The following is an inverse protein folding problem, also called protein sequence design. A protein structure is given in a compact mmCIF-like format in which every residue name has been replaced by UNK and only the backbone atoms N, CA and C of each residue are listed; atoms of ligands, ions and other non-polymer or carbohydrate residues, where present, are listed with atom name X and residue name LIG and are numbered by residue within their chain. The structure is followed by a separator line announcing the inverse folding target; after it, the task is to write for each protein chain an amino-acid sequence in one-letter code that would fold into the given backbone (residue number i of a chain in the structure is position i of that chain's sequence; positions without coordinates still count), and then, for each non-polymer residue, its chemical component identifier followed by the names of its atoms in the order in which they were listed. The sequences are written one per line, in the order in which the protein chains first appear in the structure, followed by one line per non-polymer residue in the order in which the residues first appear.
data_IF_794113137434
#
_entry.id   IF_794113137434
#
_cell.length_a   1.000
_cell.length_b   1.000
_cell.length_c   1.000
_cell.angle_alpha   90.00
_cell.angle_beta   90.00
_cell.angle_gamma   90.00
#
_symmetry.space_group_name_H-M   'P 1'
#
loop_
_entity.id
_entity.type
_entity.pdbx_description
1 polymer ?
#
# COMPACT_ATOMS: atom_id res chain seq x y z
N UNK A 1 -17.63 57.02 -40.58
CA UNK A 1 -16.62 56.04 -39.82
C UNK A 1 -16.53 55.87 -38.62
N UNK A 2 -17.70 54.67 -38.26
CA UNK A 2 -17.41 54.85 -36.80
C UNK A 2 -16.57 53.78 -36.31
N UNK A 3 -15.78 53.88 -35.46
CA UNK A 3 -14.93 53.40 -35.08
C UNK A 3 -15.05 52.70 -33.33
N UNK A 4 -15.08 51.45 -33.42
CA UNK A 4 -15.56 50.20 -33.00
C UNK A 4 -14.44 50.00 -31.56
N UNK A 5 -14.60 50.42 -30.59
CA UNK A 5 -13.64 50.05 -29.44
C UNK A 5 -13.66 48.47 -28.72
N UNK A 6 -13.13 47.82 -28.96
CA UNK A 6 -13.12 46.21 -28.43
C UNK A 6 -12.32 46.55 -26.75
N UNK A 7 -12.99 46.49 -25.92
CA UNK A 7 -13.01 46.49 -24.70
C UNK A 7 -12.23 45.33 -24.38
N UNK A 8 -11.28 44.84 -24.13
CA UNK A 8 -10.35 43.14 -23.77
C UNK A 8 -10.62 42.97 -22.21
N UNK A 9 -11.68 42.33 -21.81
CA UNK A 9 -12.13 42.16 -20.44
C UNK A 9 -10.67 40.78 -19.88
N UNK A 10 -9.80 41.86 -19.44
CA UNK A 10 -8.78 40.46 -19.12
C UNK A 10 -9.51 40.09 -17.16
N UNK A 11 -10.16 38.35 -17.64
CA UNK A 11 -10.59 37.83 -16.50
C UNK A 11 -9.05 37.59 -15.32
N UNK A 12 -8.99 38.02 -14.75
CA UNK A 12 -8.18 37.49 -13.54
C UNK A 12 -8.38 36.72 -12.65
N UNK A 13 -8.72 35.19 -13.33
CA UNK A 13 -8.67 34.09 -11.97
C UNK A 13 -7.73 34.23 -11.05
N UNK A 14 -7.79 34.75 -9.84
CA UNK A 14 -7.91 34.67 -8.28
C UNK A 14 -7.41 33.08 -8.31
N UNK A 15 -6.54 32.58 -8.56
CA UNK A 15 -6.24 31.26 -7.91
C UNK A 15 -6.61 31.44 -6.56
N UNK A 16 -7.54 30.73 -5.70
CA UNK A 16 -6.92 30.63 -3.98
C UNK A 16 -6.16 29.84 -3.76
N UNK A 17 -5.04 30.37 -3.42
CA UNK A 17 -3.92 29.75 -3.11
C UNK A 17 -4.64 28.93 -2.01
N UNK A 18 -4.45 27.95 -1.78
CA UNK A 18 -4.97 26.97 -0.06
C UNK A 18 -3.64 27.89 0.78
N UNK A 19 -4.20 27.58 2.17
CA UNK A 19 -2.74 28.57 3.34
C UNK A 19 -2.05 27.56 3.03
N UNK A 20 -0.83 28.00 3.07
CA UNK A 20 0.85 27.14 2.94
C UNK A 20 0.29 26.81 4.39
N UNK A 21 0.26 24.99 4.18
CA UNK A 21 0.60 24.51 5.77
C UNK A 21 1.77 24.44 5.90
N UNK A 22 2.24 24.74 6.73
CA UNK A 22 3.48 24.66 7.55
C UNK A 22 3.91 23.67 8.27
N UNK A 23 3.32 22.59 8.43
CA UNK A 23 3.61 21.52 9.08
C UNK A 23 3.92 19.91 8.38
N UNK A 24 4.69 19.46 8.96
CA UNK A 24 5.09 17.99 8.86
C UNK A 24 4.26 17.10 8.68
N UNK A 25 4.97 15.79 8.39
CA UNK A 25 4.16 14.45 8.20
C UNK A 25 4.86 13.26 8.09
N UNK A 26 5.10 12.49 9.45
CA UNK A 26 5.52 11.14 9.47
C UNK A 26 4.35 9.94 9.09
N UNK A 27 4.63 9.37 7.83
CA UNK A 27 3.92 8.09 7.94
C UNK A 27 4.26 7.29 8.27
N UNK A 28 3.90 6.02 9.18
CA UNK A 28 4.86 4.70 9.15
C UNK A 28 3.88 3.56 9.02
N UNK A 29 4.36 2.67 7.80
CA UNK A 29 3.84 1.41 7.28
C UNK A 29 4.16 0.33 8.29
N UNK A 30 3.24 -0.20 8.87
CA UNK A 30 3.46 -1.35 9.66
C UNK A 30 3.02 -2.75 8.87
N UNK A 31 3.82 -3.69 8.01
CA UNK A 31 3.45 -4.44 7.30
C UNK A 31 2.35 -5.58 8.06
N UNK A 32 1.32 -6.07 6.91
CA UNK A 32 0.14 -6.90 7.52
C UNK A 32 -0.25 -6.44 8.84
N UNK A 33 -0.40 -5.37 9.30
CA UNK A 33 -0.90 -4.84 10.20
C UNK A 33 -2.81 -5.01 10.43
N UNK A 34 -2.89 -5.87 10.43
CA UNK A 34 -4.62 -5.85 10.67
C UNK A 34 -5.45 -4.64 11.14
N UNK A 35 -6.41 -4.77 10.93
CA UNK A 35 -7.60 -3.19 11.77
C UNK A 35 -7.65 -3.93 12.64
N UNK A 36 -8.13 -5.16 13.20
CA UNK A 36 -8.62 -5.40 14.45
C UNK A 36 -7.53 -6.36 15.52
N UNK A 37 -6.33 -6.09 15.55
CA UNK A 37 -4.98 -6.28 16.13
C UNK A 37 -5.40 -5.39 17.86
N UNK A 38 -5.44 -4.35 17.58
CA UNK A 38 -5.98 -4.05 19.03
C UNK A 38 -7.08 -4.57 19.47
N UNK A 39 -8.17 -5.22 18.57
CA UNK A 39 -9.27 -5.85 19.65
C UNK A 39 -8.97 -7.00 20.38
N UNK A 40 -7.68 -7.62 19.57
CA UNK A 40 -7.11 -9.58 19.55
C UNK A 40 -5.85 -9.00 21.23
N UNK A 41 -5.29 -8.01 21.05
CA UNK A 41 -4.02 -7.76 21.85
C UNK A 41 -4.04 -6.48 22.48
N UNK A 42 -2.83 -6.29 23.56
CA UNK A 42 -3.13 -5.32 24.27
C UNK A 42 -1.97 -4.24 24.10
N UNK A 43 -2.83 -3.66 22.72
CA UNK A 43 -2.01 -2.40 21.87
C UNK A 43 -2.37 -0.76 22.29
N UNK A 44 -2.40 -0.61 23.49
CA UNK A 44 -2.43 0.77 24.43
C UNK A 44 -1.97 2.02 24.14
N UNK A 45 -1.18 2.21 22.68
CA UNK A 45 -0.67 3.41 21.58
C UNK A 45 -2.03 3.29 20.82
N UNK A 46 -2.27 2.26 19.88
CA UNK A 46 -3.28 2.26 19.01
C UNK A 46 -4.25 2.82 19.84
N UNK A 47 -4.88 2.09 20.81
CA UNK A 47 -6.37 2.71 21.55
C UNK A 47 -6.06 4.17 21.91
N UNK A 48 -5.05 4.71 22.42
CA UNK A 48 -4.68 6.08 22.70
C UNK A 48 -5.23 6.73 21.38
N UNK A 49 -4.11 6.59 20.40
CA UNK A 49 -4.41 7.45 19.57
C UNK A 49 -5.63 7.46 18.72
N UNK A 50 -6.69 6.43 18.65
CA UNK A 50 -8.15 6.12 18.53
C UNK A 50 -8.75 7.30 19.45
N UNK A 51 -8.47 7.60 20.73
CA UNK A 51 -9.46 8.82 21.10
C UNK A 51 -8.65 10.46 21.16
N UNK A 52 -7.36 10.39 20.54
CA UNK A 52 -6.58 11.90 20.82
C UNK A 52 -6.76 11.87 18.61
N UNK A 53 -7.07 11.32 18.40
CA UNK A 53 -6.46 11.53 16.94
C UNK A 53 -8.12 10.62 15.77
N UNK A 54 -7.47 9.96 14.94
CA UNK A 54 -8.64 9.37 13.80
C UNK A 54 -7.89 8.04 14.00
N UNK A 55 -9.45 7.33 14.29
CA UNK A 55 -9.12 6.08 13.84
C UNK A 55 -10.04 5.57 12.74
N UNK A 56 -9.82 4.42 11.65
CA UNK A 56 -10.02 4.11 10.50
C UNK A 56 -9.89 2.79 10.00
N UNK A 57 -10.90 1.83 9.69
CA UNK A 57 -9.86 0.88 8.65
C UNK A 57 -10.28 1.70 7.25
N UNK A 58 -9.13 0.52 6.32
CA UNK A 58 -8.46 0.86 5.33
C UNK A 58 -8.44 -0.15 4.72
N UNK A 59 -9.05 -0.17 3.51
CA UNK A 59 -9.21 -1.21 2.12
C UNK A 59 -7.87 -1.41 1.40
N UNK A 60 -7.40 -2.27 1.64
CA UNK A 60 -6.03 -2.50 0.77
C UNK A 60 -6.69 -2.37 -0.90
N UNK A 61 -5.81 -2.25 -1.86
CA UNK A 61 -5.73 -2.31 -3.51
C UNK A 61 -6.27 -4.06 -3.75
N UNK A 62 -6.72 -4.45 -4.37
CA UNK A 62 -6.16 -5.66 -5.10
C UNK A 62 -5.29 -5.84 -5.92
N UNK A 63 -4.24 -7.19 -5.84
CA UNK A 63 -4.19 -8.05 -4.60
C UNK A 63 -3.47 -7.55 -3.38
N UNK A 64 -4.00 -8.06 -2.21
CA UNK A 64 -3.86 -7.34 -0.55
C UNK A 64 -2.72 -7.74 -0.61
N UNK A 65 -1.68 -7.69 -1.11
CA UNK A 65 -0.16 -7.58 -1.07
C UNK A 65 0.81 -6.16 -0.78
N UNK A 66 2.23 -6.65 -0.38
CA UNK A 66 2.99 -5.65 -0.26
C UNK A 66 3.57 -5.13 -1.31
N UNK A 67 4.24 -5.14 -2.02
CA UNK A 67 4.81 -4.49 -3.23
C UNK A 67 3.46 -3.71 -3.89
N UNK A 68 2.51 -4.08 -4.59
CA UNK A 68 1.33 -3.39 -4.77
C UNK A 68 0.90 -2.84 -3.90
N UNK A 69 0.69 -2.61 -2.84
CA UNK A 69 0.07 -2.13 -1.46
C UNK A 69 0.81 -1.00 -1.37
N UNK A 70 2.27 -0.99 -0.96
CA UNK A 70 3.12 0.00 -0.39
C UNK A 70 3.06 0.55 -2.09
N UNK A 71 3.13 0.46 -3.21
CA UNK A 71 2.89 0.91 -4.26
C UNK A 71 1.91 1.88 -4.27
N UNK A 72 0.69 1.40 -4.53
CA UNK A 72 -0.17 2.14 -4.32
C UNK A 72 -0.73 3.04 -3.11
N UNK A 73 -0.10 3.08 -2.33
CA UNK A 73 -0.21 4.26 -0.97
C UNK A 73 1.02 5.34 -1.50
N UNK A 74 1.87 5.24 -2.15
CA UNK A 74 2.71 5.99 -2.80
C UNK A 74 2.40 6.76 -3.94
N UNK A 75 1.78 6.23 -4.92
CA UNK A 75 1.58 6.59 -6.10
C UNK A 75 -0.14 7.51 -6.13
N UNK A 76 -1.24 6.60 -5.55
CA UNK A 76 -2.62 7.24 -5.51
C UNK A 76 -3.16 5.92 -6.93
N UNK A 77 -2.35 5.17 -7.59
CA UNK A 77 -2.67 4.15 -8.16
C UNK A 77 -3.10 2.93 -8.14
N UNK A 78 -3.88 2.01 -8.38
CA UNK A 78 -4.35 0.54 -8.26
C UNK A 78 -2.86 0.26 -9.04
N UNK A 79 -3.09 -1.11 -8.86
CA UNK A 79 -1.60 -2.18 -8.84
C UNK A 79 -1.78 -2.17 -10.77
N UNK A 80 -3.49 -2.50 -11.25
CA UNK A 80 -3.46 -2.09 -12.90
C UNK A 80 -2.51 -0.97 -13.30
N UNK A 81 -2.46 -0.31 -12.45
CA UNK A 81 -2.13 1.81 -13.35
C UNK A 81 -0.40 1.68 -12.93
N UNK A 82 -0.33 1.52 -11.72
CA UNK A 82 0.95 1.34 -10.87
C UNK A 82 2.37 0.99 -11.22
N UNK A 83 1.91 -0.59 -11.85
CA UNK A 83 2.67 -1.44 -12.41
C UNK A 83 2.97 -2.44 -11.89
N UNK A 84 3.16 -2.40 -10.41
CA UNK A 84 3.06 -4.04 -9.58
C UNK A 84 2.34 -4.31 -9.43
N UNK A 85 1.40 -5.27 -10.31
CA UNK A 85 0.06 -6.46 -10.17
C UNK A 85 0.39 -7.39 -9.30
N UNK A 86 1.73 -7.86 -8.72
CA UNK A 86 1.50 -8.69 -7.65
C UNK A 86 3.05 -8.67 -7.18
N UNK A 87 3.11 -9.40 -6.10
CA UNK A 87 4.60 -9.64 -5.28
C UNK A 87 5.86 -10.38 -6.44
N UNK A 88 4.92 -11.26 -7.26
CA UNK A 88 5.77 -11.93 -8.53
C UNK A 88 4.67 -12.22 -9.83
N UNK A 89 5.00 -11.66 -10.82
CA UNK A 89 4.41 -11.33 -12.22
C UNK A 89 4.83 -12.00 -13.68
N UNK A 90 4.53 -12.18 -14.99
CA UNK A 90 4.78 -12.39 -16.10
C UNK A 90 5.25 -11.42 -16.66
N UNK A 91 6.10 -10.48 -17.20
CA UNK A 91 6.04 -9.60 -17.87
C UNK A 91 6.12 -9.72 -19.66
N UNK A 92 5.27 -9.23 -20.51
CA UNK A 92 5.24 -10.28 -21.83
C UNK A 92 6.20 -8.72 -22.49
N UNK A 93 6.30 -7.66 -22.23
CA UNK A 93 7.34 -6.97 -22.51
C UNK A 93 8.37 -6.49 -22.68
N UNK A 94 8.88 -7.95 -21.05
CA UNK A 94 10.23 -7.84 -20.96
C UNK A 94 10.62 -9.59 -21.23
N UNK A 95 9.28 -10.56 -21.57
CA UNK A 95 9.49 -11.77 -21.20
C UNK A 95 10.22 -12.53 -20.34
N UNK A 96 9.96 -11.59 -19.11
CA UNK A 96 10.75 -11.70 -17.66
C UNK A 96 9.93 -12.39 -16.62
N UNK A 97 10.40 -13.05 -15.66
CA UNK A 97 9.01 -12.64 -14.40
C UNK A 97 10.02 -12.01 -13.98
N UNK A 98 9.41 -10.80 -13.35
CA UNK A 98 9.26 -9.83 -11.85
C UNK A 98 8.91 -10.44 -10.48
N UNK A 99 9.91 -10.77 -9.48
CA UNK A 99 9.52 -10.92 -8.30
C UNK A 99 10.30 -9.85 -7.25
N UNK A 100 9.33 -9.31 -6.28
CA UNK A 100 10.08 -8.65 -4.99
C UNK A 100 11.33 -9.38 -4.59
N UNK A 101 11.73 -10.17 -4.70
CA UNK A 101 12.83 -11.24 -4.22
C UNK A 101 14.37 -10.58 -5.14
N UNK A 102 14.00 -10.52 -6.35
CA UNK A 102 15.02 -10.50 -8.03
C UNK A 102 15.51 -8.97 -7.90
N UNK A 103 16.92 -8.72 -7.48
CA UNK A 103 17.44 -7.76 -7.91
C UNK A 103 17.71 -7.21 -9.35
N UNK A 104 17.40 -8.28 -9.86
CA UNK A 104 17.66 -7.54 -11.47
C UNK A 104 16.32 -7.13 -11.98
N UNK A 105 14.79 -7.19 -10.96
CA UNK A 105 13.87 -6.86 -11.68
C UNK A 105 13.26 -5.77 -10.41
N UNK A 106 13.61 -6.31 -9.57
CA UNK A 106 13.25 -5.16 -8.46
C UNK A 106 13.63 -3.52 -8.41
N UNK A 107 14.56 -4.03 -8.82
CA UNK A 107 15.10 -2.55 -9.01
C UNK A 107 15.71 -1.43 -10.30
N UNK A 108 14.83 -2.26 -11.42
CA UNK A 108 14.65 -1.80 -12.50
C UNK A 108 13.37 -0.66 -12.77
N UNK A 109 13.21 0.49 -12.94
CA UNK A 109 12.23 1.81 -12.52
C UNK A 109 11.11 1.26 -13.79
N UNK A 110 11.78 0.10 -14.73
CA UNK A 110 10.51 -0.22 -15.63
C UNK A 110 9.27 -0.74 -15.19
N UNK A 111 9.51 -1.04 -14.17
CA UNK A 111 8.56 -1.68 -13.55
C UNK A 111 7.37 -0.96 -12.81
N UNK A 112 7.42 0.33 -12.79
CA UNK A 112 7.09 1.15 -11.75
C UNK A 112 7.03 2.19 -12.15
N UNK A 113 5.35 1.78 -12.25
CA UNK A 113 4.56 3.17 -13.20
C UNK A 113 4.27 4.36 -12.42
N UNK A 114 3.63 5.75 -13.01
CA UNK A 114 3.11 6.49 -12.09
C UNK A 114 4.19 7.83 -11.85
N UNK A 115 3.87 8.67 -10.69
CA UNK A 115 4.77 9.68 -9.80
C UNK A 115 4.29 9.17 -8.46
N UNK A 116 5.33 8.75 -8.22
CA UNK A 116 5.37 8.90 -6.35
C UNK A 116 5.30 9.78 -5.54
N UNK A 117 4.68 10.13 -4.64
CA UNK A 117 4.69 11.35 -3.54
C UNK A 117 5.76 11.95 -3.14
N UNK A 118 6.93 11.18 -3.32
CA UNK A 118 8.08 12.26 -2.95
C UNK A 118 8.56 12.45 -4.37
N UNK A 119 8.32 12.27 -5.68
CA UNK A 119 8.80 12.81 -6.94
C UNK A 119 7.97 14.13 -6.95
N UNK A 120 6.83 14.37 -6.79
CA UNK A 120 5.28 14.92 -6.97
C UNK A 120 5.95 16.17 -5.62
N UNK A 121 6.19 15.96 -4.73
CA UNK A 121 6.47 16.68 -3.29
C UNK A 121 7.65 17.69 -3.96
N UNK A 122 8.66 16.87 -4.14
CA UNK A 122 10.34 17.42 -4.65
C UNK A 122 9.90 18.24 -5.98
N UNK A 123 9.55 18.22 -7.16
CA UNK A 123 9.16 18.73 -7.96
C UNK A 123 8.04 19.87 -7.67
N UNK A 124 7.81 20.18 -6.48
CA UNK A 124 7.10 21.47 -5.74
C UNK A 124 7.78 22.21 -5.08
N UNK A 125 9.15 21.51 -5.00
CA UNK A 125 9.88 22.22 -3.86
C UNK A 125 9.90 21.72 -2.63
N UNK A 126 9.71 20.07 -2.48
CA UNK A 126 9.64 19.45 -1.19
C UNK A 126 9.96 18.93 -0.62
N UNK A 127 11.29 18.48 0.23
CA UNK A 127 12.39 17.49 0.71
C UNK A 127 11.56 16.43 1.28
N UNK A 128 11.83 15.09 0.63
CA UNK A 128 11.00 14.20 1.13
C UNK A 128 12.27 12.86 1.84
N UNK A 129 12.45 12.20 3.24
CA UNK A 129 12.67 11.52 3.49
C UNK A 129 12.23 10.12 3.39
N UNK A 130 12.35 8.97 2.82
CA UNK A 130 12.14 7.79 2.73
C UNK A 130 12.55 6.43 2.77
N UNK A 131 12.13 5.91 3.94
CA UNK A 131 13.25 4.69 4.64
C UNK A 131 12.47 3.83 4.28
N UNK A 132 12.89 2.46 3.64
CA UNK A 132 12.04 1.42 2.86
C UNK A 132 11.34 1.13 2.55
N UNK A 133 10.38 2.35 2.14
CA UNK A 133 9.35 2.10 1.06
C UNK A 133 9.66 1.63 -0.17
N UNK A 134 8.82 0.91 -0.83
CA UNK A 134 8.53 0.13 -2.01
C UNK A 134 8.89 1.16 -2.95
N UNK A 135 9.93 0.94 -3.24
CA UNK A 135 10.22 2.25 -5.13
C UNK A 135 10.65 3.59 -4.55
N UNK A 136 11.30 3.81 -3.22
CA UNK A 136 12.11 4.53 -2.77
C UNK A 136 13.63 4.75 -2.83
N UNK A 137 14.14 3.35 -3.34
CA UNK A 137 15.32 3.19 -3.47
C UNK A 137 15.90 3.07 -5.49
N UNK A 138 14.66 3.60 -6.02
CA UNK A 138 14.95 3.14 -7.23
C UNK A 138 14.94 5.24 -7.91
N UNK A 139 15.31 4.87 -9.57
CA UNK A 139 14.93 6.72 -9.57
C UNK A 139 13.85 6.49 -10.33
N UNK A 140 12.82 6.91 -9.54
CA UNK A 140 11.25 6.85 -10.47
C UNK A 140 11.07 7.80 -11.74
N UNK A 141 10.63 7.96 -11.63
CA UNK A 141 10.90 9.31 -12.88
C UNK A 141 12.12 9.99 -12.96
N UNK A 142 13.48 9.31 -13.02
CA UNK A 142 14.71 9.85 -12.99
C UNK A 142 15.09 11.05 -11.43
N UNK A 143 14.24 10.35 -10.33
CA UNK A 143 13.93 11.17 -8.76
C UNK A 143 14.39 10.11 -7.88
N UNK A 144 15.12 10.13 -6.87
CA UNK A 144 14.91 9.45 -5.56
C UNK A 144 14.30 10.27 -4.57
N UNK A 145 14.47 10.32 -3.16
CA UNK A 145 13.94 10.76 -2.22
C UNK A 145 14.91 11.49 -2.04
N UNK A 146 14.77 12.76 -1.65
CA UNK A 146 16.23 13.77 -0.89
C UNK A 146 16.89 12.73 0.03
N UNK A 147 16.17 11.91 1.01
CA UNK A 147 16.61 11.31 1.70
C UNK A 147 16.68 9.56 2.02
N UNK A 148 17.21 8.85 1.39
CA UNK A 148 16.67 7.49 1.37
C UNK A 148 17.65 6.46 1.94
N UNK A 149 17.42 5.10 1.69
CA UNK A 149 18.35 4.20 2.13
C UNK A 149 18.09 3.00 1.09
N UNK A 150 18.95 2.40 0.04
CA UNK A 150 18.87 1.00 -0.15
C UNK A 150 18.76 -0.01 0.84
N UNK A 151 17.19 -1.08 0.55
CA UNK A 151 16.76 -1.77 1.28
C UNK A 151 18.12 -2.90 1.74
N UNK A 152 19.20 -3.18 0.49
CA UNK A 152 19.88 -4.34 0.66
C UNK A 152 21.34 -3.50 0.77
N UNK A 153 21.57 -2.55 1.05
CA UNK A 153 22.23 -1.64 2.11
C UNK A 153 22.76 -2.40 3.37
N UNK A 154 24.04 -2.53 3.43
CA UNK A 154 24.93 -3.29 4.82
C UNK A 154 25.37 -1.99 5.49
N UNK A 155 25.32 -2.34 6.99
CA UNK A 155 24.49 -3.16 7.22
C UNK A 155 22.62 -3.13 6.98
N UNK A 156 22.32 -4.05 7.78
CA UNK A 156 20.80 -3.91 7.48
C UNK A 156 20.21 -3.10 8.40
N UNK A 157 19.35 -2.13 8.56
CA UNK A 157 18.72 -1.66 9.37
C UNK A 157 18.00 -2.23 9.97
N UNK A 158 17.61 -1.89 12.09
CA UNK A 158 17.13 -2.80 12.28
C UNK A 158 15.81 -1.52 12.87
N UNK A 159 14.87 -2.33 13.67
CA UNK A 159 13.94 -0.65 13.88
C UNK A 159 14.27 0.05 14.27
N UNK A 160 14.85 -0.13 15.66
CA UNK A 160 15.61 1.01 16.34
C UNK A 160 16.38 2.32 15.45
N UNK A 161 17.06 1.59 14.53
CA UNK A 161 17.61 2.21 13.92
C UNK A 161 16.82 3.07 12.66
N UNK A 162 16.01 2.40 12.33
CA UNK A 162 14.91 3.04 11.18
C UNK A 162 13.88 3.97 12.38
N UNK A 163 14.25 3.66 13.20
CA UNK A 163 13.39 5.04 14.21
C UNK A 163 14.40 5.85 14.47
N UNK A 164 15.68 5.69 14.77
CA UNK A 164 16.26 6.80 14.78
C UNK A 164 16.70 7.85 13.68
N UNK A 165 16.71 7.34 12.54
CA UNK A 165 17.06 7.75 11.16
C UNK A 165 15.66 8.87 10.61
N UNK A 166 14.84 8.15 11.50
CA UNK A 166 13.14 9.39 11.22
C UNK A 166 13.07 10.13 12.29
N UNK A 167 13.55 9.83 13.73
CA UNK A 167 13.84 11.26 14.26
C UNK A 167 14.67 11.76 13.83
N UNK A 168 16.34 11.51 13.46
CA UNK A 168 17.15 12.47 12.89
C UNK A 168 16.57 13.11 12.03
N UNK A 169 15.78 12.83 10.80
CA UNK A 169 15.75 14.15 9.76
C UNK A 169 14.86 15.03 10.32
N UNK A 170 13.84 14.21 11.09
CA UNK A 170 12.73 15.45 11.60
C UNK A 170 13.80 16.49 12.65
N UNK A 171 15.00 16.37 13.19
CA UNK A 171 16.08 16.88 13.92
C UNK A 171 17.04 18.09 13.26
N UNK A 172 16.80 17.97 11.62
CA UNK A 172 17.36 19.08 10.61
C UNK A 172 17.27 20.22 10.89
N UNK A 173 18.01 21.13 10.51
CA UNK A 173 17.36 22.46 10.22
C UNK A 173 16.38 22.44 9.27
N UNK A 174 15.85 23.61 9.49
CA UNK A 174 14.69 23.95 9.03
C UNK A 174 14.54 23.60 7.45
N UNK A 175 15.28 24.24 6.95
CA UNK A 175 16.27 24.31 5.74
C UNK A 175 16.23 22.78 4.88
N UNK A 176 16.80 22.18 5.59
CA UNK A 176 17.15 20.75 5.39
C UNK A 176 16.18 19.75 5.68
N UNK A 177 15.29 20.36 6.88
CA UNK A 177 14.49 19.12 7.02
C UNK A 177 13.67 18.69 5.57
N UNK A 178 13.34 17.28 5.73
CA UNK A 178 12.13 17.23 5.25
C UNK A 178 10.78 17.02 5.20
N UNK A 179 9.63 17.63 5.28
CA UNK A 179 8.17 18.34 5.30
C UNK A 179 7.69 16.29 5.12
N UNK A 180 8.22 15.80 4.80
CA UNK A 180 7.03 14.49 4.92
C UNK A 180 8.40 13.40 4.47
N UNK A 181 8.36 12.48 6.33
CA UNK A 181 9.39 11.56 6.22
C UNK A 181 8.14 9.43 6.17
N UNK A 182 8.41 8.86 5.38
CA UNK A 182 7.71 7.76 4.98
C UNK A 182 8.73 6.73 5.57
N UNK A 183 8.09 6.16 6.63
CA UNK A 183 8.83 4.56 7.17
C UNK A 183 8.36 3.11 6.82
N UNK A 184 9.01 2.16 6.35
CA UNK A 184 8.51 0.64 6.27
C UNK A 184 9.11 -0.23 7.53
N UNK A 185 7.93 -0.82 8.40
CA UNK A 185 8.22 -2.03 9.05
C UNK A 185 8.09 -2.91 9.04
N UNK A 186 8.80 -3.95 8.81
CA UNK A 186 8.04 -5.34 7.70
C UNK A 186 7.73 -6.13 9.13
N UNK A 187 7.20 -6.19 10.15
CA UNK A 187 6.01 -6.72 11.21
C UNK A 187 4.62 -5.95 11.37
N UNK A 188 3.85 -6.72 11.84
CA UNK A 188 3.97 -7.75 12.26
C UNK A 188 3.89 -9.20 11.06
N UNK A 189 3.78 -8.46 9.81
CA UNK A 189 3.92 -9.74 8.44
C UNK A 189 4.68 -10.86 8.48
N UNK A 190 5.77 -10.87 8.81
CA UNK A 190 6.76 -11.64 9.14
C UNK A 190 6.29 -12.71 9.87
N UNK A 191 5.91 -12.26 11.13
CA UNK A 191 5.54 -13.14 12.71
C UNK A 191 4.24 -14.02 12.14
N UNK A 192 3.35 -13.01 11.21
CA UNK A 192 2.00 -13.42 10.94
C UNK A 192 2.30 -15.02 9.69
N UNK A 193 2.77 -14.30 8.94
CA UNK A 193 3.06 -15.61 8.27
C UNK A 193 3.54 -16.59 8.46
N UNK A 194 4.82 -16.79 9.33
CA UNK A 194 4.92 -17.85 10.12
C UNK A 194 4.34 -18.60 11.33
N UNK A 195 4.06 -17.75 11.92
CA UNK A 195 2.75 -18.42 13.38
C UNK A 195 1.17 -18.23 13.08
N UNK A 196 0.78 -17.67 11.80
CA UNK A 196 -0.70 -17.20 12.25
C UNK A 196 -1.06 -15.88 12.60
N UNK A 197 -1.77 -15.01 11.94
CA UNK A 197 -2.11 -14.25 12.19
C UNK A 197 -2.95 -14.02 13.99
N UNK A 198 -3.57 -14.49 14.49
CA UNK A 198 -3.97 -15.09 15.83
C UNK A 198 -3.10 -15.97 16.42
N UNK A 199 -1.49 -15.89 16.68
CA UNK A 199 -1.13 -16.28 17.56
C UNK A 199 -0.06 -15.88 18.85
N UNK A 200 0.49 -16.39 19.65
CA UNK A 200 0.97 -15.92 21.14
C UNK A 200 2.17 -15.35 20.40
N UNK A 201 2.63 -15.70 19.51
CA UNK A 201 4.24 -15.35 18.47
C UNK A 201 3.51 -13.54 17.91
N UNK A 202 2.42 -13.57 17.16
CA UNK A 202 1.89 -12.57 16.64
C UNK A 202 1.36 -11.70 17.43
N UNK A 203 0.65 -11.95 18.55
CA UNK A 203 0.20 -10.92 19.61
C UNK A 203 1.88 -10.15 20.21
N UNK A 204 2.60 -10.72 20.41
CA UNK A 204 3.73 -10.54 21.05
C UNK A 204 4.89 -9.46 20.11
N UNK A 205 4.55 -9.53 19.10
CA UNK A 205 5.12 -8.59 18.10
C UNK A 205 4.11 -7.69 17.49
N UNK A 206 3.00 -7.92 17.26
CA UNK A 206 1.87 -6.78 17.28
C UNK A 206 2.17 -5.77 18.71
N UNK A 207 2.17 -5.90 19.82
CA UNK A 207 2.23 -5.20 21.22
C UNK A 207 3.58 -4.76 21.16
N UNK A 208 4.80 -5.60 20.80
CA UNK A 208 6.59 -4.49 20.70
C UNK A 208 6.54 -4.10 19.51
N UNK A 209 5.26 -4.21 18.11
CA UNK A 209 5.25 -3.30 17.49
C UNK A 209 4.31 -1.30 17.82
N UNK A 210 3.92 -1.97 19.03
CA UNK A 210 2.50 -0.61 19.53
C UNK A 210 3.85 0.11 20.29
N UNK A 211 4.41 -0.73 21.20
CA UNK A 211 5.78 -0.13 22.36
C UNK A 211 6.61 1.02 21.28
N UNK A 212 6.93 0.48 20.00
CA UNK A 212 7.88 0.67 19.37
C UNK A 212 7.37 2.25 18.99
N UNK A 213 6.16 1.64 18.20
CA UNK A 213 5.59 3.31 17.60
C UNK A 213 5.50 4.42 18.61
N UNK A 214 4.59 3.93 19.92
CA UNK A 214 4.73 4.94 20.95
C UNK A 214 6.04 5.64 21.22
N UNK A 215 7.31 4.88 21.24
CA UNK A 215 8.34 5.87 21.94
C UNK A 215 8.99 6.68 20.57
N UNK A 216 8.69 6.44 19.67
CA UNK A 216 8.93 7.07 18.24
C UNK A 216 8.22 8.09 18.33
N UNK A 217 6.76 7.81 18.24
CA UNK A 217 5.50 9.35 18.68
C UNK A 217 6.13 10.21 19.67
N UNK A 218 6.56 9.40 20.79
CA UNK A 218 7.12 10.56 22.01
C UNK A 218 8.29 11.47 21.46
N UNK A 219 9.53 10.72 20.83
CA UNK A 219 10.35 11.22 20.31
C UNK A 219 10.11 12.36 19.25
N UNK A 220 8.86 11.94 18.62
CA UNK A 220 8.96 13.24 17.39
C UNK A 220 8.19 14.52 18.20
N UNK A 221 7.06 14.01 19.30
CA UNK A 221 6.99 14.92 20.20
C UNK A 221 7.22 16.06 21.02
N UNK A 222 8.85 15.41 21.42
CA UNK A 222 9.86 16.13 22.52
C UNK A 222 10.71 17.29 21.36
N UNK A 223 10.78 16.81 19.77
CA UNK A 223 10.93 17.95 19.25
C UNK A 223 10.21 19.57 19.43
N UNK A 224 11.15 20.45 19.03
CA UNK A 224 11.09 22.11 19.30
C UNK A 224 9.56 22.21 18.81
N UNK A 225 9.64 21.35 17.22
CA UNK A 225 8.45 21.78 16.50
C UNK A 225 7.36 20.43 16.59
N UNK A 226 7.33 20.14 17.37
CA UNK A 226 6.75 18.02 17.64
C UNK A 226 5.08 18.76 17.52
N UNK A 227 4.75 19.91 17.57
CA UNK A 227 3.21 19.97 17.54
C UNK A 227 2.87 20.29 15.82
N UNK A 228 3.90 20.20 15.40
CA UNK A 228 3.60 21.17 13.73
C UNK A 228 3.95 19.81 13.21
N UNK A 229 4.02 18.15 14.25
CA UNK A 229 3.97 17.23 13.46
C UNK A 229 2.90 15.86 13.11
N UNK A 230 2.19 16.09 12.47
CA UNK A 230 1.09 14.54 11.86
C UNK A 230 1.70 13.81 11.93
N UNK A 231 1.40 12.69 12.71
CA UNK A 231 1.70 11.14 12.48
C UNK A 231 0.93 10.60 12.17
N UNK A 232 0.94 9.49 11.55
CA UNK A 232 0.02 8.22 10.77
C UNK A 232 0.16 6.75 10.93
N UNK A 233 -0.43 6.00 11.53
CA UNK A 233 0.29 4.38 11.14
C UNK A 233 -0.78 3.98 10.24
N UNK A 234 -0.16 3.37 9.21
CA UNK A 234 -1.34 2.26 8.19
C UNK A 234 -0.32 1.21 8.26
N UNK A 235 -1.41 0.08 7.74
CA UNK A 235 -0.88 -1.16 7.03
C UNK A 235 -0.71 -1.13 5.68
N UNK A 236 -0.71 -2.07 4.95
CA UNK A 236 -1.02 -2.32 3.27
C UNK A 236 -1.84 -3.06 3.30
N UNK A 237 -1.66 -4.18 3.61
CA UNK A 237 -2.74 -5.78 3.96
C UNK A 237 -2.86 -6.26 5.56
N UNK A 238 -4.13 -6.75 5.40
CA UNK A 238 -4.29 -7.79 6.60
C UNK A 238 -3.67 -9.23 6.52
N UNK A 239 -3.99 -10.24 6.86
CA UNK A 239 -3.55 -11.41 7.33
C UNK A 239 -4.73 -12.54 7.13
N UNK A 240 -4.71 -13.47 7.38
CA UNK A 240 -5.48 -14.80 7.31
C UNK A 240 -4.79 -16.10 7.65
N UNK A 241 -5.25 -17.14 8.09
CA UNK A 241 -4.94 -18.25 8.68
C UNK A 241 -5.38 -19.61 7.32
N UNK A 242 -4.21 -20.05 6.84
CA UNK A 242 -4.27 -21.27 6.18
C UNK A 242 -3.67 -22.07 7.23
N UNK A 243 -4.04 -23.39 5.74
CA UNK A 243 -3.67 -24.72 6.56
C UNK A 243 -3.30 -25.53 5.16
N UNK A 244 -2.60 -26.75 5.19
CA UNK A 244 -2.22 -27.47 4.34
C UNK A 244 -3.50 -28.20 4.01
N UNK A 245 -4.23 -28.68 4.36
CA UNK A 245 -5.58 -29.12 4.33
C UNK A 245 -6.16 -28.31 2.93
N UNK A 246 -6.22 -27.08 3.25
CA UNK A 246 -7.02 -26.32 2.11
C UNK A 246 -6.22 -25.80 1.15
N UNK A 247 -5.80 -26.72 0.34
CA UNK A 247 -4.95 -26.52 -1.11
C UNK A 247 -5.37 -27.50 -2.42
N UNK A 248 -5.65 -26.37 -3.28
CA UNK A 248 -5.68 -26.92 -4.64
C UNK A 248 -4.74 -26.53 -5.28
N UNK A 249 -4.03 -27.72 -6.00
CA UNK A 249 -2.78 -28.09 -6.60
C UNK A 249 -3.48 -27.87 -8.29
N UNK A 250 -2.74 -27.00 -8.57
CA UNK A 250 -3.19 -26.73 -10.39
C UNK A 250 -2.63 -27.92 -11.30
N UNK A 251 -1.56 -28.40 -10.67
CA UNK A 251 -1.46 -29.65 -11.58
C UNK A 251 -2.07 -31.28 -12.05
N UNK A 252 -2.90 -31.04 -10.35
CA UNK A 252 -3.75 -31.91 -10.51
C UNK A 252 -5.70 -31.95 -11.00
N UNK A 253 -5.31 -30.66 -11.51
CA UNK A 253 -6.74 -30.12 -12.31
C UNK A 253 -6.60 -29.93 -13.28
N UNK A 254 -5.33 -29.52 -13.88
CA UNK A 254 -5.19 -28.89 -15.63
C UNK A 254 -3.94 -29.47 -15.70
N UNK A 255 -3.49 -30.22 -17.08
CA UNK A 255 -2.46 -30.23 -17.58
C UNK A 255 -1.25 -29.49 -17.74
N UNK A 256 -0.27 -29.60 -16.94
CA UNK A 256 0.72 -28.45 -17.08
C UNK A 256 1.42 -27.67 -18.35
N UNK A 257 1.08 -28.78 -19.65
CA UNK A 257 1.15 -28.11 -20.89
C UNK A 257 -0.19 -27.20 -21.36
N UNK A 258 -0.96 -26.93 -20.74
CA UNK A 258 -2.26 -25.88 -20.82
C UNK A 258 -1.41 -24.41 -20.93
N UNK A 259 -0.78 -24.28 -20.13
CA UNK A 259 -0.28 -22.75 -19.72
C UNK A 259 1.12 -22.73 -20.01
N UNK A 260 1.79 -21.55 -20.27
CA UNK A 260 3.18 -21.01 -20.44
C UNK A 260 3.59 -20.22 -19.05
N UNK A 261 2.47 -20.03 -18.40
CA UNK A 261 2.77 -19.59 -16.78
C UNK A 261 2.27 -19.50 -16.49
N UNK A 262 2.63 -19.79 -14.86
CA UNK A 262 1.45 -19.68 -13.05
C UNK A 262 2.50 -18.81 -12.66
N UNK A 263 2.03 -17.67 -12.55
CA UNK A 263 2.23 -16.52 -11.56
C UNK A 263 1.64 -15.83 -10.54
N UNK A 264 2.23 -15.43 -9.32
CA UNK A 264 1.55 -15.06 -8.03
C UNK A 264 0.85 -16.10 -7.14
N UNK A 265 0.50 -15.80 -6.14
CA UNK A 265 -0.25 -16.76 -5.37
C UNK A 265 -1.39 -16.52 -4.65
N UNK A 266 -2.11 -15.15 -4.59
CA UNK A 266 -3.02 -14.41 -4.17
C UNK A 266 -3.39 -13.69 -4.55
N UNK A 267 -3.81 -13.29 -6.00
CA UNK A 267 -4.56 -14.14 -7.22
C UNK A 267 -3.34 -14.97 -7.62
N UNK A 268 -3.03 -16.11 -8.45
CA UNK A 268 -2.74 -17.10 -9.48
C UNK A 268 -2.82 -16.23 -10.94
N UNK A 269 -1.91 -15.77 -10.93
CA UNK A 269 -2.30 -15.62 -12.82
C UNK A 269 -1.65 -16.33 -13.86
N UNK A 270 -2.70 -16.89 -14.66
CA UNK A 270 -2.30 -18.07 -15.64
C UNK A 270 -2.03 -17.30 -17.16
N UNK A 271 -0.88 -17.72 -17.80
CA UNK A 271 -0.90 -17.49 -19.06
C UNK A 271 -1.05 -18.43 -19.96
N UNK A 272 -2.34 -18.99 -20.68
CA UNK A 272 -2.44 -20.09 -22.19
C UNK A 272 -1.89 -20.00 -22.44
N UNK A 273 -1.11 -21.08 -22.87
CA UNK A 273 -1.05 -21.78 -24.33
C UNK A 273 -2.04 -21.20 -25.26
N UNK A 274 -1.75 -21.03 -26.86
CA UNK A 274 -2.36 -20.74 -27.43
C UNK A 274 -3.57 -22.07 -28.13
N UNK A 275 -4.67 -21.53 -28.15
CA UNK A 275 -6.17 -22.48 -28.34
C UNK A 275 -6.42 -23.51 -26.61
N UNK A 276 -5.92 -22.99 -25.41
CA UNK A 276 -6.09 -24.04 -24.50
C UNK A 276 -6.92 -23.22 -23.44
N UNK A 277 -6.92 -21.86 -23.45
CA UNK A 277 -7.62 -20.75 -22.41
C UNK A 277 -9.22 -21.03 -22.28
N UNK A 278 -9.70 -21.35 -22.81
CA UNK A 278 -11.48 -22.20 -22.42
C UNK A 278 -11.05 -23.10 -22.30
N UNK A 279 -10.30 -23.96 -22.43
CA UNK A 279 -9.96 -25.41 -21.47
C UNK A 279 -9.90 -25.47 -19.94
N UNK A 280 -8.76 -24.21 -19.79
CA UNK A 280 -8.50 -24.10 -18.87
C UNK A 280 -9.69 -23.55 -18.33
N UNK A 281 -10.08 -22.48 -18.56
CA UNK A 281 -11.27 -21.55 -17.87
C UNK A 281 -12.50 -22.65 -17.18
N UNK A 282 -12.81 -23.54 -18.76
CA UNK A 282 -13.77 -24.47 -18.08
C UNK A 282 -13.57 -25.80 -16.51
N UNK A 283 -12.29 -25.48 -17.16
CA UNK A 283 -12.03 -26.45 -15.71
C UNK A 283 -11.90 -25.55 -14.55
N UNK A 284 -10.75 -24.87 -14.75
CA UNK A 284 -11.06 -24.25 -13.38
C UNK A 284 -12.09 -23.51 -12.47
N UNK A 285 -13.03 -23.35 -13.44
CA UNK A 285 -14.53 -22.76 -13.11
C UNK A 285 -15.06 -23.51 -12.73
N UNK A 286 -15.18 -24.66 -12.31
CA UNK A 286 -15.59 -25.68 -12.02
C UNK A 286 -15.46 -26.34 -10.53
N UNK A 287 -14.00 -26.02 -9.77
CA UNK A 287 -13.74 -25.92 -8.62
C UNK A 287 -14.42 -25.44 -7.75
N UNK A 288 -14.37 -26.06 -6.60
CA UNK A 288 -14.70 -25.53 -5.30
C UNK A 288 -13.82 -24.83 -4.74
N UNK A 289 -14.06 -23.49 -4.00
CA UNK A 289 -12.96 -22.71 -3.02
C UNK A 289 -12.07 -21.77 -4.09
N UNK A 290 -12.25 -21.29 -5.15
CA UNK A 290 -11.98 -20.50 -6.03
C UNK A 290 -12.81 -19.98 -7.15
N UNK A 291 -12.76 -18.86 -7.39
CA UNK A 291 -12.92 -17.96 -8.28
C UNK A 291 -11.96 -17.52 -9.46
N UNK A 292 -12.96 -17.82 -10.44
CA UNK A 292 -11.88 -17.83 -12.03
C UNK A 292 -12.60 -16.80 -13.03
N UNK A 293 -11.28 -16.12 -13.20
CA UNK A 293 -11.39 -14.95 -14.55
C UNK A 293 -11.12 -15.01 -15.50
N UNK A 294 -11.32 -14.55 -16.90
CA UNK A 294 -10.79 -14.27 -17.82
C UNK A 294 -10.20 -12.81 -17.73
N UNK A 295 -8.88 -12.67 -18.48
CA UNK A 295 -8.51 -11.25 -18.49
C UNK A 295 -9.85 -10.27 -18.72
N UNK A 296 -9.93 -8.82 -18.07
CA UNK A 296 -11.12 -7.72 -18.85
C UNK A 296 -11.93 -8.13 -17.81
N UNK A 297 -12.52 -9.42 -17.25
CA UNK A 297 -13.68 -9.92 -16.50
C UNK A 297 -13.56 -9.78 -15.54
N UNK A 298 -12.92 -9.28 -14.59
CA UNK A 298 -12.29 -9.65 -13.30
C UNK A 298 -13.32 -8.24 -12.94
N UNK A 299 -14.30 -8.63 -11.54
CA UNK A 299 -15.40 -7.59 -11.07
C UNK A 299 -14.61 -6.41 -10.71
N UNK A 300 -15.81 -5.35 -11.40
CA UNK A 300 -14.98 -3.95 -11.07
C UNK A 300 -14.56 -3.39 -10.06
N UNK A 301 -15.00 -3.47 -8.91
CA UNK A 301 -14.54 -3.01 -8.13
C UNK A 301 -13.46 -3.42 -7.96
N UNK A 302 -12.74 -4.34 -7.62
CA UNK A 302 -11.62 -5.01 -7.77
C UNK A 302 -10.43 -3.90 -8.12
N UNK A 303 -10.68 -2.69 -9.19
CA UNK A 303 -9.95 -2.83 -9.99
C UNK A 303 -8.63 -3.16 -10.79
N UNK A 304 -9.17 -4.34 -11.13
CA UNK A 304 -7.51 -4.92 -11.69
C UNK A 304 -8.04 -6.05 -12.98
N UNK A 305 -7.12 -6.82 -13.58
CA UNK A 305 -7.27 -7.50 -14.62
C UNK A 305 -7.48 -6.61 -16.00
N UNK A 306 -6.64 -5.46 -16.01
CA UNK A 306 -6.56 -5.08 -17.45
C UNK A 306 -5.05 -4.79 -17.97
N UNK A 307 -4.17 -4.92 -17.05
CA UNK A 307 -3.24 -4.73 -17.17
C UNK A 307 -2.50 -5.78 -18.19
N UNK A 308 -1.22 -5.91 -18.92
CA UNK A 308 -0.81 -6.65 -19.93
C UNK A 308 0.48 -7.76 -18.80
N UNK A 309 0.60 -7.15 -17.90
CA UNK A 309 1.02 -7.91 -17.00
C UNK A 309 0.33 -8.78 -15.95
N UNK A 310 -0.75 -8.85 -16.45
CA UNK A 310 -1.57 -10.32 -15.68
C UNK A 310 -1.99 -10.75 -16.38
N UNK A 311 -2.57 -12.45 -16.47
CA UNK A 311 -2.63 -13.49 -16.94
C UNK A 311 -3.59 -13.47 -17.63
N UNK A 312 -3.81 -14.52 -18.90
CA UNK A 312 -5.05 -14.63 -19.69
C UNK A 312 -6.10 -15.41 -18.34
N UNK A 313 -6.13 -15.67 -17.15
CA UNK A 313 -7.02 -16.25 -16.27
C UNK A 313 -6.40 -15.50 -14.97
N UNK A 314 -7.52 -15.67 -14.18
CA UNK A 314 -6.88 -14.53 -12.58
C UNK A 314 -7.58 -15.70 -11.90
N UNK A 315 -6.89 -16.38 -11.03
CA UNK A 315 -7.16 -17.50 -9.91
C UNK A 315 -7.45 -17.28 -8.70
N UNK A 316 -8.49 -16.73 -7.83
CA UNK A 316 -8.50 -16.13 -6.80
C UNK A 316 -9.01 -17.22 -5.59
N UNK A 317 -8.55 -17.94 -4.82
CA UNK A 317 -9.14 -18.53 -4.35
C UNK A 317 -9.78 -18.12 -3.03
N UNK A 318 -10.92 -19.07 -2.11
CA UNK A 318 -11.30 -18.23 -0.80
C UNK A 318 -10.98 -18.14 0.17
N UNK A 319 -11.02 -17.07 0.72
CA UNK A 319 -10.25 -17.07 1.80
C UNK A 319 -9.50 -18.04 3.17
N UNK A 320 -8.36 -18.06 3.30
CA UNK A 320 -8.25 -19.00 4.05
C UNK A 320 -7.57 -20.34 3.13
N UNK A 321 -7.88 -20.15 1.71
CA UNK A 321 -7.34 -21.76 0.92
C UNK A 321 -6.26 -21.17 0.03
N UNK A 322 -5.23 -21.84 -0.53
CA UNK A 322 -4.60 -22.24 -1.28
C UNK A 322 -4.28 -22.37 -2.42
N UNK A 323 -4.33 -21.83 -3.77
CA UNK A 323 -4.05 -22.26 -5.29
C UNK A 323 -2.61 -22.62 -5.27
N UNK A 324 -1.63 -23.36 -5.13
CA UNK A 324 -0.25 -23.40 -5.30
C UNK A 324 -0.27 -24.87 -5.45
N UNK A 325 1.37 -24.93 -5.95
CA UNK A 325 1.79 -26.57 -6.67
C UNK A 325 2.25 -27.37 -5.63
N UNK A 326 2.23 -26.87 -4.13
CA UNK A 326 2.84 -27.21 -2.77
C UNK A 326 2.38 -26.98 -1.78
N UNK A 327 2.13 -27.40 -0.60
CA UNK A 327 1.65 -26.71 0.17
C UNK A 327 2.35 -25.65 1.09
N UNK A 328 1.88 -24.41 1.59
CA UNK A 328 2.64 -23.61 2.46
C UNK A 328 3.45 -24.10 3.57
N UNK A 329 4.43 -23.47 3.76
CA UNK A 329 4.97 -23.73 5.21
C UNK A 329 4.13 -23.12 6.56
N UNK A 330 4.04 -21.59 5.65
CA UNK A 330 3.39 -20.80 6.48
C UNK A 330 2.13 -20.74 7.25
N UNK A 331 1.62 -20.25 8.28
CA UNK A 331 0.37 -20.15 8.72
C UNK A 331 -0.63 -19.34 8.76
N UNK A 332 -0.10 -18.11 8.09
CA UNK A 332 -1.08 -16.78 7.75
C UNK A 332 -0.36 -16.56 6.38
N UNK A 333 -1.28 -16.53 5.42
CA UNK A 333 -1.10 -15.17 3.87
C UNK A 333 -2.11 -14.55 3.91
N UNK A 334 -1.82 -13.79 2.73
CA UNK A 334 -2.60 -12.22 2.32
C UNK A 334 -3.20 -12.52 1.01
N UNK A 335 -2.92 -11.35 0.13
CA UNK A 335 -3.59 -11.19 -1.49
C UNK A 335 -4.87 -11.68 -1.73
N UNK A 336 -5.90 -11.94 -0.95
CA UNK A 336 -7.21 -12.09 -0.93
C UNK A 336 -8.01 -10.84 -1.37
N UNK A 337 -9.54 -10.89 -1.44
CA UNK A 337 -10.23 -9.96 -1.62
C UNK A 337 -10.35 -8.71 -0.97
N UNK A 338 -9.92 -7.56 -1.47
CA UNK A 338 -10.00 -6.43 -0.11
C UNK A 338 -11.00 -6.38 0.57
N UNK A 339 -12.11 -7.03 0.31
CA UNK A 339 -13.52 -6.87 0.69
C UNK A 339 -13.50 -7.91 2.41
N UNK A 340 -12.43 -8.67 1.86
CA UNK A 340 -12.41 -9.80 3.22
C UNK A 340 -11.85 -8.87 4.48
N UNK A 341 -12.37 -8.85 5.73
CA UNK A 341 -12.26 -8.43 7.03
C UNK A 341 -10.65 -8.55 7.32
N UNK A 342 -10.68 -9.53 6.95
CA UNK A 342 -9.01 -10.43 7.12
C UNK A 342 -7.95 -9.38 6.78
N UNK A 343 -8.36 -8.84 5.25
CA UNK A 343 -7.63 -8.15 4.52
C UNK A 343 -7.28 -6.50 4.79
N UNK A 344 -8.31 -6.08 5.81
CA UNK A 344 -7.98 -4.41 6.41
C UNK A 344 -6.87 -4.36 6.88
N UNK A 345 -7.01 -3.16 7.45
CA UNK A 345 -5.60 -2.85 7.91
C UNK A 345 -6.09 -1.28 8.59
N UNK A 346 -5.14 -1.21 10.01
CA UNK A 346 -5.58 -0.60 10.54
C UNK A 346 -5.17 1.01 10.04
N UNK A 347 -5.59 1.87 10.55
CA UNK A 347 -5.25 3.34 10.09
C UNK A 347 -5.51 3.94 11.21
N UNK A 348 -4.01 5.07 11.95
CA UNK A 348 -4.26 5.83 13.03
C UNK A 348 -3.81 7.00 12.08
N UNK A 349 -4.35 8.25 12.50
CA UNK A 349 -3.68 9.65 12.96
C UNK A 349 -3.49 10.61 13.72
N UNK A 350 -2.82 11.58 13.93
CA UNK A 350 -2.94 12.27 15.41
C UNK A 350 -2.14 13.37 14.94
N UNK A 351 -2.58 14.61 15.05
CA UNK A 351 -1.73 15.98 14.53
C UNK A 351 -2.37 17.17 14.33
N UNK A 352 -1.60 18.06 14.02
CA UNK A 352 -2.25 19.13 14.14
C UNK A 352 -3.58 19.61 12.85
N UNK A 353 -3.94 18.89 12.03
CA UNK A 353 -4.79 18.85 10.85
C UNK A 353 -5.70 17.83 10.70
N UNK A 354 -5.53 17.28 12.00
CA UNK A 354 -6.35 15.60 11.81
C UNK A 354 -7.50 16.32 12.88
N UNK A 355 -8.63 15.86 13.03
CA UNK A 355 -9.95 15.77 13.86
C UNK A 355 -9.30 15.09 15.07
N UNK A 356 -9.84 15.42 15.97
CA UNK A 356 -9.54 14.66 17.72
C UNK A 356 -11.25 13.70 17.87
N UNK A 357 -10.65 12.30 18.14
CA UNK A 357 -11.66 11.33 18.48
C UNK A 357 -12.77 10.72 17.34
N UNK A 358 -12.06 10.75 16.17
CA UNK A 358 -12.96 10.87 15.13
C UNK A 358 -12.91 9.90 14.68
N UNK A 359 -13.48 8.94 14.65
CA UNK A 359 -13.79 7.20 14.24
C UNK A 359 -14.56 7.22 12.50
N UNK A 360 -13.83 6.84 11.30
CA UNK A 360 -14.24 6.86 9.79
C UNK A 360 -15.53 5.98 10.02
N UNK A 361 -16.55 5.99 9.66
CA UNK A 361 -17.53 5.08 9.20
C UNK A 361 -16.99 4.10 8.38
N UNK A 362 -17.20 2.81 8.63
CA UNK A 362 -17.45 1.28 7.78
C UNK A 362 -18.01 0.50 7.88
N UNK A 363 -19.03 0.01 7.09
CA UNK A 363 -20.10 -1.17 7.10
C UNK A 363 -19.46 -2.25 6.53
N UNK A 364 -19.33 -3.48 7.08
CA UNK A 364 -19.09 -4.69 6.49
C UNK A 364 -19.90 -5.33 5.25
N UNK A 365 -18.96 -5.96 4.70
CA UNK A 365 -19.50 -6.14 2.76
C UNK A 365 -19.53 -5.29 2.05
N UNK A 366 -19.37 -4.06 2.48
CA UNK A 366 -19.08 -2.88 1.36
C UNK A 366 -18.01 -2.75 1.19
N UNK A 367 -17.60 -2.19 0.32
CA UNK A 367 -16.83 -1.22 -0.31
C UNK A 367 -16.04 -0.10 0.23
N UNK A 368 -15.22 -0.21 1.40
CA UNK A 368 -14.65 0.81 2.50
C UNK A 368 -14.38 2.38 1.67
N UNK A 369 -15.35 3.28 2.35
CA UNK A 369 -15.29 4.94 2.11
C UNK A 369 -13.64 5.17 2.16
N UNK A 370 -12.77 4.75 3.01
CA UNK A 370 -11.47 4.86 3.09
C UNK A 370 -10.94 3.55 2.20
N UNK A 371 -9.64 4.24 1.24
CA UNK A 371 -9.27 3.16 0.47
C UNK A 371 -7.77 3.64 0.63
N UNK A 372 -6.60 2.63 0.66
CA UNK A 372 -4.96 3.05 0.26
C UNK A 372 -4.76 3.87 -0.75
N UNK A 373 -5.48 3.68 -1.95
CA UNK A 373 -5.23 4.83 -3.19
C UNK A 373 -5.70 6.13 -2.57
N UNK A 374 -6.08 6.40 -1.61
CA UNK A 374 -6.70 7.88 -1.17
C UNK A 374 -5.50 8.53 -0.29
N UNK A 375 -4.48 7.59 0.46
CA UNK A 375 -3.43 8.19 1.16
C UNK A 375 -2.85 9.14 0.23
N UNK A 376 -2.61 8.81 -1.14
CA UNK A 376 -1.97 9.80 -1.66
C UNK A 376 -1.82 11.18 -1.53
N UNK A 377 -3.70 11.68 -1.99
CA UNK A 377 -4.24 13.07 -2.44
C UNK A 377 -4.18 13.12 -1.33
N UNK A 378 -4.29 12.69 0.40
CA UNK A 378 -4.13 13.40 1.45
C UNK A 378 -3.03 13.57 1.85
N UNK A 379 -1.95 12.88 1.87
CA UNK A 379 -0.61 13.73 1.74
C UNK A 379 -0.27 15.10 0.78
N UNK A 380 -0.83 15.19 -0.19
CA UNK A 380 -0.78 16.40 -0.83
C UNK A 380 -1.83 17.00 -0.36
N UNK A 381 -2.85 16.90 0.08
CA UNK A 381 -3.01 18.03 1.44
C UNK A 381 -2.77 18.34 2.20
N UNK A 382 -1.88 17.81 3.06
CA UNK A 382 -1.28 17.69 4.26
C UNK A 382 0.33 18.62 3.72
N UNK A 383 0.35 17.91 2.76
CA UNK A 383 1.76 18.95 2.15
C UNK A 383 1.48 20.60 1.78
N UNK A 384 0.46 20.73 1.37
CA UNK A 384 0.02 21.80 0.65
C UNK A 384 0.58 21.99 -1.07
N UNK A 385 0.42 20.60 -1.84
CA UNK A 385 0.99 20.39 -3.10
C UNK A 385 -0.39 19.85 -4.14
N UNK A 386 -0.11 19.94 -5.33
CA UNK A 386 -1.26 19.59 -6.55
C UNK A 386 -0.65 17.96 -6.93
N UNK A 387 -1.65 17.42 -6.39
CA UNK A 387 -1.61 15.64 -6.97
C UNK A 387 -0.85 15.84 -8.22
N UNK A 388 -0.53 14.48 -8.76
CA UNK A 388 -0.25 14.22 -10.13
C UNK A 388 -1.68 13.43 -10.37
N UNK A 389 -2.05 13.42 -11.46
CA UNK A 389 -3.40 12.37 -12.06
C UNK A 389 -3.02 10.79 -10.96
N UNK A 390 -4.25 10.72 -10.70
CA UNK A 390 -4.06 9.48 -9.89
C UNK A 390 -5.82 8.78 -9.76
N UNK A 391 -5.95 7.42 -8.99
CA UNK A 391 -6.73 6.85 -8.98
C UNK A 391 -7.47 7.16 -7.49
N UNK A 392 -7.13 7.55 -6.51
CA UNK A 392 -7.25 8.12 -5.40
C UNK A 392 -8.09 9.28 -5.48
N UNK A 393 -9.21 9.48 -3.96
CA UNK A 393 -9.95 10.47 -4.05
C UNK A 393 -9.53 10.93 -2.54
N UNK A 394 -9.55 12.73 -2.60
CA UNK A 394 -9.12 12.72 -1.49
C UNK A 394 -10.86 13.13 -0.82
N UNK A 395 -12.13 13.25 -1.25
CA UNK A 395 -13.51 13.68 -0.83
C UNK A 395 -13.65 12.36 -0.06
N UNK A 396 -13.09 11.06 -0.45
CA UNK A 396 -13.72 10.27 0.34
C UNK A 396 -13.03 10.07 2.01
N UNK A 397 -12.05 10.65 2.00
CA UNK A 397 -10.99 10.77 3.27
C UNK A 397 -11.12 11.78 4.15
N UNK A 398 -11.41 13.43 2.84
CA UNK A 398 -11.27 14.71 3.65
C UNK A 398 -12.19 14.81 4.97
N UNK A 399 -13.19 13.77 5.18
CA UNK A 399 -13.60 14.35 6.72
C UNK A 399 -12.77 13.78 7.89
N UNK A 400 -11.94 13.33 8.16
CA UNK A 400 -10.66 13.16 9.24
C UNK A 400 -10.18 14.35 9.56
N UNK A 401 -9.88 15.70 8.55
CA UNK A 401 -9.39 16.83 8.50
C UNK A 401 -9.92 18.01 9.04
N UNK A 402 -9.71 18.70 9.84
CA UNK A 402 -9.85 19.49 10.68
C UNK A 402 -10.47 20.53 10.01
#
# INVERSE_FOLDING_TARGET
MRKFLLLVAVVLTAACASPKRDNYTVIISLDGSRWDYADYYDMPFFDSLATVGVKARMEPSYPSSTFPNHYTMATGLVPDHNGLVNNSFWDPGRKYKYSMGDPACRYDPYYYLGEPIWVTAQKQGIRCGVIYWVGSDIPICDTYPTYWRKWDAQPHWNYDQRADEIVRLMSLPQEERPRLVMGYFDEPDHTGHEFGPISVETKAMAEEMDRRMHELYLRLKALPHGDKINFILAGDHGMTEISPERLIVPTKEVPQEWADHFTGSNPTSIYAKKGYLDSLYNRLSQLEHIRVWKHGEVPEYLNYGTSDRIGDLIVCPDLGWQFNFTPSKNKGTHGFDPKETDMMVAFRAVGPDFKVGYEAPFTEGEQSAFRNIDLYPLLCELLGIEPAPVDGKLERIKKILK
#
